data_IF_501999303663
#
_entry.id   IF_501999303663
#
_cell.length_a   1.000
_cell.length_b   1.000
_cell.length_c   1.000
_cell.angle_alpha   90.00
_cell.angle_beta   90.00
_cell.angle_gamma   90.00
#
_symmetry.space_group_name_H-M   'P 1'
#
loop_
_entity.id
_entity.type
_entity.pdbx_description
1 polymer ?
#
# COMPACT_ATOMS: atom_id res chain seq x y z
N UNK A 1 -26.41 -8.51 7.60
CA UNK A 1 -25.99 -9.19 6.33
C UNK A 1 -25.75 -8.08 5.60
N UNK A 2 -24.94 -7.27 5.06
CA UNK A 2 -24.71 -6.89 4.00
C UNK A 2 -24.56 -7.25 2.44
N UNK A 3 -25.36 -7.49 1.44
CA UNK A 3 -24.90 -8.55 0.41
C UNK A 3 -23.80 -7.88 0.12
N UNK A 4 -22.60 -9.13 -0.15
CA UNK A 4 -21.48 -8.80 -0.60
C UNK A 4 -21.88 -8.21 -2.47
N UNK A 5 -21.21 -7.12 -2.62
CA UNK A 5 -21.15 -6.66 -4.05
C UNK A 5 -20.20 -8.10 -4.60
N UNK A 6 -20.22 -8.85 -5.79
CA UNK A 6 -20.48 -9.93 -6.31
C UNK A 6 -18.81 -9.62 -7.03
N UNK A 7 -18.15 -8.41 -6.71
CA UNK A 7 -16.79 -8.19 -7.40
C UNK A 7 -15.92 -7.80 -6.25
N UNK A 8 -15.97 -7.51 -4.98
CA UNK A 8 -14.91 -7.39 -4.38
C UNK A 8 -14.53 -8.56 -3.74
N UNK A 9 -12.77 -8.61 -4.44
CA UNK A 9 -12.63 -9.82 -3.80
C UNK A 9 -10.93 -9.51 -2.18
N UNK A 10 -11.13 -8.08 -1.90
CA UNK A 10 -10.83 -7.97 -0.31
C UNK A 10 -11.47 -6.82 -0.01
N UNK A 11 -12.26 -6.96 1.45
CA UNK A 11 -12.45 -5.97 2.44
C UNK A 11 -12.23 -5.87 3.37
N UNK A 12 -11.72 -5.13 3.98
CA UNK A 12 -10.95 -4.32 5.55
C UNK A 12 -12.06 -3.58 6.27
N UNK A 13 -12.43 -4.08 7.41
CA UNK A 13 -13.32 -3.49 8.11
C UNK A 13 -12.91 -3.24 9.70
N UNK A 14 -13.31 -2.06 9.49
CA UNK A 14 -12.03 -1.48 11.30
C UNK A 14 -11.09 -1.59 11.73
N UNK A 15 -9.96 -2.10 10.40
CA UNK A 15 -8.85 -2.73 11.22
C UNK A 15 -7.90 -1.43 12.23
N UNK A 16 -7.62 -2.89 12.91
CA UNK A 16 -7.18 -2.16 14.63
C UNK A 16 -5.41 -2.83 14.03
N UNK A 17 -4.53 -1.63 14.71
CA UNK A 17 -2.88 -2.64 14.82
C UNK A 17 -2.49 -1.40 15.63
N UNK A 18 -2.21 -1.48 17.15
CA UNK A 18 -1.31 -1.12 18.11
C UNK A 18 -0.70 -1.67 18.72
N UNK A 19 0.41 -1.05 18.67
CA UNK A 19 1.94 -1.33 19.22
C UNK A 19 1.55 -0.61 20.60
N UNK A 20 2.06 -1.61 21.94
CA UNK A 20 2.24 -1.02 23.70
C UNK A 20 3.86 -0.85 23.40
N UNK A 21 4.20 0.30 23.89
CA UNK A 21 5.13 1.01 24.13
C UNK A 21 5.75 0.43 25.48
N UNK A 22 6.84 -0.61 25.56
CA UNK A 22 7.89 -0.39 26.81
C UNK A 22 7.84 0.40 27.69
N UNK A 23 7.18 -0.20 28.71
CA UNK A 23 8.19 1.13 29.85
C UNK A 23 9.68 1.14 29.67
N UNK A 24 10.27 2.69 29.63
CA UNK A 24 11.65 2.63 29.80
C UNK A 24 11.49 2.19 31.18
N UNK A 25 13.27 1.92 31.67
CA UNK A 25 13.92 1.47 32.84
C UNK A 25 13.66 2.15 34.06
N UNK A 26 13.04 3.59 33.50
CA UNK A 26 12.93 4.27 34.96
C UNK A 26 11.32 4.73 34.84
N UNK A 27 10.80 4.27 34.72
CA UNK A 27 8.96 3.86 34.87
C UNK A 27 8.16 4.93 33.93
N UNK A 28 8.67 5.04 32.90
CA UNK A 28 7.99 5.93 32.04
C UNK A 28 6.38 5.87 31.86
N UNK A 29 5.56 6.45 31.08
CA UNK A 29 3.98 6.12 30.78
C UNK A 29 4.18 5.14 30.18
N UNK A 30 2.94 4.31 30.70
CA UNK A 30 2.39 3.43 29.28
C UNK A 30 1.79 4.37 27.77
N UNK A 31 2.64 4.10 26.83
CA UNK A 31 2.01 4.73 25.41
C UNK A 31 1.99 3.75 25.01
N UNK A 32 0.88 4.33 23.57
CA UNK A 32 0.61 2.82 23.15
C UNK A 32 0.55 3.71 21.08
N UNK A 33 1.41 3.06 20.26
CA UNK A 33 1.53 3.28 18.66
C UNK A 33 0.45 3.05 18.46
N UNK A 34 -0.51 4.08 17.77
CA UNK A 34 -1.87 3.49 16.93
C UNK A 34 -1.65 3.42 15.32
N UNK A 35 -0.93 2.37 15.05
CA UNK A 35 -0.14 2.41 13.71
C UNK A 35 -0.92 1.88 12.71
N UNK A 36 -2.11 1.08 13.11
CA UNK A 36 -3.32 1.53 12.07
C UNK A 36 -4.89 1.38 12.96
N UNK A 37 -5.57 2.53 12.98
CA UNK A 37 -6.23 2.73 13.99
C UNK A 37 -8.09 2.89 13.38
N UNK A 38 -8.62 1.81 13.08
CA UNK A 38 -10.38 1.76 12.18
C UNK A 38 -9.93 1.98 11.10
N UNK A 39 -9.35 1.33 9.87
CA UNK A 39 -9.08 1.41 8.49
C UNK A 39 -9.79 0.46 8.08
N UNK A 40 -10.85 1.11 7.03
CA UNK A 40 -12.22 0.50 6.19
C UNK A 40 -11.99 0.41 4.44
N UNK A 41 -11.82 -0.44 3.89
CA UNK A 41 -11.24 0.16 2.57
C UNK A 41 -11.79 -1.68 1.70
N UNK A 42 -12.06 -1.59 0.52
CA UNK A 42 -12.58 -2.20 -0.36
C UNK A 42 -11.59 -2.49 -1.50
N UNK A 43 -11.36 -3.46 -2.22
CA UNK A 43 -10.71 -3.81 -3.18
C UNK A 43 -10.95 -4.75 -4.42
N UNK A 44 -11.73 -4.29 -5.61
CA UNK A 44 -12.26 -5.40 -6.77
C UNK A 44 -11.40 -6.31 -7.52
N UNK A 45 -12.08 -7.53 -7.60
CA UNK A 45 -10.77 -7.94 -8.54
C UNK A 45 -10.75 -6.90 -9.80
N UNK A 46 -9.25 -7.50 -10.10
CA UNK A 46 -8.60 -6.63 -11.44
C UNK A 46 -8.28 -5.48 -10.87
N UNK A 47 -8.89 -4.44 -9.76
CA UNK A 47 -8.10 -3.53 -9.61
C UNK A 47 -7.07 -3.19 -8.76
N UNK A 48 -6.39 -1.95 -8.82
CA UNK A 48 -5.00 -1.38 -8.33
C UNK A 48 -5.69 -0.10 -7.12
N UNK A 49 -5.55 -0.59 -5.80
CA UNK A 49 -5.73 0.21 -5.18
C UNK A 49 -4.62 0.73 -4.56
N UNK A 50 -4.28 2.18 -4.54
CA UNK A 50 -3.15 2.61 -3.77
C UNK A 50 -3.40 3.30 -2.85
N UNK A 51 -2.60 3.56 -1.77
CA UNK A 51 -2.30 3.52 -0.36
C UNK A 51 -1.34 4.39 -0.42
N UNK A 52 -1.80 6.16 0.29
CA UNK A 52 -0.60 6.72 -0.17
C UNK A 52 -0.75 7.54 1.65
N UNK A 53 0.23 8.34 1.93
CA UNK A 53 0.28 9.70 2.97
C UNK A 53 2.09 9.31 3.58
N UNK A 54 1.95 9.91 4.30
CA UNK A 54 3.37 10.60 4.58
C UNK A 54 4.06 8.82 5.76
N UNK A 55 5.40 9.18 5.64
CA UNK A 55 6.27 8.08 6.55
C UNK A 55 5.79 8.15 7.57
N UNK A 56 5.50 6.97 8.20
CA UNK A 56 4.92 6.52 9.42
C UNK A 56 3.21 6.60 9.74
N UNK A 57 2.18 6.84 8.32
CA UNK A 57 1.23 6.97 8.04
C UNK A 57 0.46 5.37 8.58
N UNK A 58 1.06 4.10 8.53
CA UNK A 58 0.90 3.18 9.10
C UNK A 58 0.71 2.37 7.73
N UNK A 59 0.64 2.61 6.24
CA UNK A 59 0.97 1.84 5.17
C UNK A 59 1.24 0.39 5.09
N UNK A 60 2.69 0.62 5.53
CA UNK A 60 3.40 -0.67 5.20
C UNK A 60 2.79 -1.66 6.25
N UNK A 61 2.23 -1.42 7.91
CA UNK A 61 1.66 -1.84 8.57
C UNK A 61 0.61 -2.51 8.19
N UNK A 62 -0.43 -1.79 7.42
CA UNK A 62 -1.52 -2.31 6.69
C UNK A 62 -1.23 -3.46 5.81
N UNK A 63 -0.35 -3.47 5.17
CA UNK A 63 -0.14 -4.24 4.54
C UNK A 63 0.27 -5.51 4.96
N UNK A 64 1.25 -5.62 5.65
CA UNK A 64 1.75 -6.28 6.32
C UNK A 64 0.61 -7.07 7.78
N UNK A 65 -0.44 -6.32 7.73
CA UNK A 65 -1.67 -6.94 8.61
C UNK A 65 -2.39 -7.89 7.74
N UNK A 66 -2.53 -6.79 6.41
CA UNK A 66 -3.30 -7.90 5.20
C UNK A 66 -2.66 -9.45 4.69
N UNK A 67 -1.35 -9.25 4.47
CA UNK A 67 -0.19 -10.61 4.83
C UNK A 67 -0.41 -11.76 5.54
N UNK A 68 -0.80 -11.07 7.07
CA UNK A 68 -0.46 -12.09 8.05
C UNK A 68 0.90 -12.24 8.56
N UNK A 69 1.66 -11.33 8.56
CA UNK A 69 2.59 -10.88 9.14
C UNK A 69 3.29 -10.04 10.06
N UNK A 70 2.19 -9.57 10.32
CA UNK A 70 1.18 -8.73 12.11
C UNK A 70 -0.11 -9.35 12.39
N UNK A 71 -0.19 -9.79 13.38
CA UNK A 71 -1.38 -10.15 14.13
C UNK A 71 -2.22 -8.66 14.45
N UNK A 72 -3.47 -8.48 13.99
CA UNK A 72 -4.67 -7.17 14.34
C UNK A 72 -4.60 -7.38 15.71
N UNK A 73 -5.03 -5.88 16.39
CA UNK A 73 -5.77 -5.32 17.68
C UNK A 73 -6.91 -5.76 17.50
N UNK A 74 -7.77 -5.71 16.40
CA UNK A 74 -9.25 -5.56 16.35
C UNK A 74 -9.39 -5.60 14.76
N UNK A 75 -10.55 -5.84 14.21
CA UNK A 75 -11.22 -5.76 13.03
C UNK A 75 -11.44 -6.75 12.27
N UNK A 76 -11.86 -6.71 10.93
CA UNK A 76 -11.64 -7.83 9.83
C UNK A 76 -11.22 -7.43 8.83
N UNK A 77 -10.90 -8.63 8.29
CA UNK A 77 -10.29 -8.85 6.56
C UNK A 77 -10.83 -10.00 5.87
N UNK A 78 -11.69 -9.59 5.00
CA UNK A 78 -12.53 -10.78 4.07
C UNK A 78 -11.41 -10.66 2.73
N UNK A 79 -11.53 -11.62 2.14
CA UNK A 79 -10.50 -12.25 1.47
C UNK A 79 -11.21 -13.39 0.49
N UNK A 80 -12.14 -13.57 -0.68
CA UNK A 80 -12.32 -13.95 -1.16
C UNK A 80 -13.91 -14.74 -0.61
N UNK A 81 -14.69 -13.92 0.32
CA UNK A 81 -15.61 -14.02 1.32
C UNK A 81 -15.02 -14.28 2.23
N UNK A 82 -13.55 -15.34 2.81
CA UNK A 82 -13.62 -15.83 4.01
C UNK A 82 -12.65 -14.71 5.13
N UNK A 83 -12.62 -14.61 6.20
CA UNK A 83 -11.86 -13.96 7.25
C UNK A 83 -10.63 -14.48 7.40
N UNK A 84 -9.22 -13.52 6.71
CA UNK A 84 -8.19 -13.82 6.85
C UNK A 84 -7.66 -14.42 8.13
N UNK A 85 -8.24 -13.71 9.19
CA UNK A 85 -7.33 -13.68 10.48
C UNK A 85 -7.85 -14.83 11.03
N UNK A 86 -9.38 -15.29 10.43
CA UNK A 86 -9.42 -16.75 11.42
C UNK A 86 -8.72 -17.71 11.05
N UNK A 87 -7.88 -17.90 9.56
CA UNK A 87 -7.53 -18.78 8.85
C UNK A 87 -6.62 -19.38 9.66
N UNK A 88 -6.17 -21.48 9.13
CA UNK A 88 -5.31 -22.21 9.89
C UNK A 88 -4.86 -22.65 8.87
N UNK A 89 -3.65 -23.32 9.51
CA UNK A 89 -3.63 -24.67 8.62
C UNK A 89 -3.46 -24.65 7.15
N UNK A 90 -4.02 -25.55 6.14
CA UNK A 90 -4.54 -25.77 4.85
C UNK A 90 -4.83 -24.71 4.03
N UNK A 91 -5.89 -23.59 5.04
CA UNK A 91 -6.76 -22.49 4.13
C UNK A 91 -6.23 -21.22 4.36
N UNK A 92 -4.77 -21.58 5.57
CA UNK A 92 -3.79 -20.25 5.47
C UNK A 92 -2.81 -20.14 4.70
N UNK A 93 -2.38 -21.78 4.13
CA UNK A 93 -1.68 -21.94 3.18
C UNK A 93 -1.95 -21.35 1.49
N UNK A 94 -2.99 -22.10 1.27
CA UNK A 94 -3.88 -21.52 0.33
C UNK A 94 -4.09 -20.08 -0.12
N UNK A 95 -4.30 -19.54 1.38
CA UNK A 95 -4.51 -17.66 1.27
C UNK A 95 -2.68 -16.87 0.98
N UNK A 96 -2.03 -17.90 1.57
CA UNK A 96 -0.30 -17.32 1.21
C UNK A 96 0.03 -17.21 0.03
N UNK A 97 -0.53 -18.24 -0.99
CA UNK A 97 -0.33 -18.74 -2.19
C UNK A 97 -1.20 -17.50 -2.97
N UNK A 98 -2.50 -17.45 -2.95
CA UNK A 98 -3.47 -16.14 -3.40
C UNK A 98 -2.71 -14.80 -3.04
N UNK A 99 -2.52 -14.76 -2.07
CA UNK A 99 -2.26 -13.19 -1.43
C UNK A 99 -0.43 -13.32 -1.55
N UNK A 100 0.20 -12.37 -2.21
CA UNK A 100 1.96 -12.33 -2.21
C UNK A 100 2.07 -11.01 -2.21
N UNK A 101 3.26 -10.61 -1.70
CA UNK A 101 4.06 -9.21 -0.95
C UNK A 101 5.26 -9.01 -1.92
N UNK A 102 5.85 -7.79 -2.49
CA UNK A 102 7.13 -7.30 -3.25
C UNK A 102 6.92 -6.55 -1.86
N UNK A 103 8.62 -6.45 -1.37
CA UNK A 103 8.63 -5.63 -0.22
C UNK A 103 9.60 -4.47 -0.91
N UNK A 104 9.62 -3.44 -0.24
CA UNK A 104 10.66 -2.32 -0.44
C UNK A 104 11.72 -1.96 -0.42
N UNK A 105 12.62 -3.33 0.46
CA UNK A 105 14.04 -3.41 0.23
C UNK A 105 14.21 -4.83 -0.89
N UNK A 106 14.53 -4.75 -1.66
CA UNK A 106 14.92 -5.77 -2.60
C UNK A 106 16.67 -6.55 -2.78
N UNK A 107 17.04 -5.87 -1.50
CA UNK A 107 18.28 -6.67 -1.10
C UNK A 107 18.09 -7.76 0.06
N UNK A 108 17.43 -7.17 1.11
CA UNK A 108 16.78 -8.04 2.30
C UNK A 108 16.02 -8.79 1.84
N UNK A 109 15.11 -8.55 0.87
CA UNK A 109 13.99 -9.94 0.29
C UNK A 109 14.22 -10.94 -0.51
N UNK A 110 15.60 -10.91 -1.14
CA UNK A 110 16.23 -12.41 -1.69
C UNK A 110 17.38 -13.23 -0.66
N UNK A 111 16.96 -14.58 -0.62
CA UNK A 111 18.48 -15.02 0.04
C UNK A 111 19.43 -15.12 -0.70
N UNK A 112 20.45 -14.31 -0.12
CA UNK A 112 21.86 -14.55 -1.11
C UNK A 112 22.42 -15.62 -1.26
N UNK A 113 22.33 -16.65 -1.08
CA UNK A 113 22.87 -18.02 -0.88
C UNK A 113 22.23 -19.00 -1.73
N UNK A 114 20.91 -18.31 -2.68
CA UNK A 114 20.45 -18.83 -3.91
C UNK A 114 20.33 -18.33 -4.74
N UNK A 115 20.51 -19.24 -6.06
CA UNK A 115 20.13 -18.76 -7.61
C UNK A 115 19.12 -18.27 -7.44
N UNK A 116 18.79 -17.57 -8.37
CA UNK A 116 17.60 -16.73 -8.99
C UNK A 116 16.90 -17.76 -9.71
N UNK A 117 16.69 -19.33 -9.91
CA UNK A 117 16.08 -20.17 -10.53
C UNK A 117 15.87 -20.93 -9.12
N UNK A 118 16.76 -20.93 -7.88
CA UNK A 118 16.14 -21.63 -6.95
C UNK A 118 15.63 -20.60 -6.24
N UNK A 119 15.20 -19.64 -6.04
CA UNK A 119 14.29 -18.56 -5.88
C UNK A 119 13.12 -18.59 -6.14
N UNK A 120 12.95 -18.52 -7.23
CA UNK A 120 11.78 -18.74 -8.46
C UNK A 120 10.76 -20.05 -7.59
N UNK A 121 11.93 -21.48 -7.85
CA UNK A 121 11.70 -22.26 -7.30
C UNK A 121 10.71 -22.45 -6.06
N UNK A 122 10.88 -21.94 -5.12
CA UNK A 122 10.98 -21.81 -3.53
C UNK A 122 9.53 -21.28 -3.56
N UNK A 123 9.39 -20.24 -4.47
CA UNK A 123 8.19 -19.60 -4.62
C UNK A 123 6.97 -19.92 -5.60
N UNK A 124 7.38 -20.96 -6.23
CA UNK A 124 6.50 -22.39 -7.04
C UNK A 124 5.48 -23.50 -5.73
N UNK A 125 6.81 -23.59 -4.74
CA UNK A 125 6.15 -24.87 -3.99
C UNK A 125 4.33 -24.63 -3.68
N UNK A 126 4.01 -23.24 -3.05
CA UNK A 126 2.53 -23.26 -2.86
C UNK A 126 1.45 -23.59 -3.58
N UNK A 127 2.12 -23.40 -5.07
CA UNK A 127 1.36 -24.24 -6.60
C UNK A 127 1.32 -25.77 -6.45
N UNK A 128 2.07 -26.67 -5.25
CA UNK A 128 2.38 -27.83 -5.60
C UNK A 128 2.85 -28.18 -6.88
N UNK A 129 3.41 -27.78 -7.81
CA UNK A 129 4.48 -27.60 -9.27
C UNK A 129 5.55 -29.05 -8.74
N UNK A 130 5.21 -30.55 -9.35
CA UNK A 130 6.21 -31.50 -8.53
C UNK A 130 6.94 -31.73 -9.61
N UNK A 131 6.68 -31.92 -11.00
CA UNK A 131 7.38 -32.33 -12.13
C UNK A 131 8.69 -31.23 -12.43
N UNK A 132 9.97 -31.63 -12.14
CA UNK A 132 10.86 -30.93 -12.71
C UNK A 132 10.69 -30.12 -13.84
N UNK A 133 10.75 -30.36 -14.93
CA UNK A 133 10.55 -29.98 -16.47
C UNK A 133 9.58 -28.88 -16.32
N UNK A 134 8.34 -28.78 -16.04
CA UNK A 134 7.27 -27.70 -15.71
C UNK A 134 7.71 -26.96 -14.86
N UNK A 135 8.33 -26.86 -13.90
CA UNK A 135 9.74 -25.90 -12.95
C UNK A 135 10.24 -25.13 -13.61
N UNK A 136 10.95 -25.97 -14.45
CA UNK A 136 12.18 -25.30 -15.14
C UNK A 136 11.86 -24.27 -16.04
N UNK A 137 10.36 -24.99 -16.94
CA UNK A 137 9.92 -24.13 -18.15
C UNK A 137 9.11 -22.62 -17.47
N UNK A 138 8.85 -22.77 -16.13
CA UNK A 138 7.42 -21.49 -15.24
C UNK A 138 8.93 -21.03 -14.82
N UNK A 139 10.66 -21.14 -14.50
CA UNK A 139 11.16 -20.38 -14.04
C UNK A 139 11.71 -19.56 -15.39
N UNK A 140 11.87 -19.92 -16.77
CA UNK A 140 11.88 -19.26 -18.04
C UNK A 140 10.86 -18.28 -18.29
N UNK A 141 9.31 -18.57 -18.23
CA UNK A 141 8.14 -17.62 -18.35
C UNK A 141 8.63 -16.83 -17.47
N UNK A 142 8.94 -17.35 -16.31
CA UNK A 142 8.95 -15.64 -15.12
C UNK A 142 9.58 -15.22 -15.34
N UNK A 143 10.92 -15.31 -15.74
CA UNK A 143 12.09 -14.28 -16.45
C UNK A 143 11.58 -13.19 -17.21
N UNK A 144 11.72 -14.09 -18.18
CA UNK A 144 10.70 -13.40 -19.97
C UNK A 144 9.99 -12.60 -18.91
N UNK A 145 8.72 -13.00 -18.61
CA UNK A 145 7.78 -11.75 -17.87
C UNK A 145 7.72 -10.93 -17.27
N UNK A 146 9.58 -11.30 -16.50
CA UNK A 146 9.59 -9.40 -15.86
C UNK A 146 11.19 -9.14 -16.77
N UNK A 147 11.14 -9.28 -18.10
CA UNK A 147 11.44 -8.70 -18.76
C UNK A 147 13.65 -8.94 -18.72
N UNK A 148 13.70 -9.96 -17.91
CA UNK A 148 14.94 -11.19 -17.58
C UNK A 148 15.15 -12.01 -19.11
N UNK A 149 16.61 -12.45 -19.00
CA UNK A 149 17.12 -13.61 -19.86
C UNK A 149 16.71 -14.83 -19.01
N UNK A 150 16.37 -15.84 -19.85
CA UNK A 150 17.12 -17.48 -19.05
C UNK A 150 17.64 -17.99 -18.47
N UNK A 151 19.07 -17.51 -18.77
CA UNK A 151 20.44 -17.87 -18.61
C UNK A 151 20.91 -16.84 -17.60
N UNK A 152 19.99 -16.13 -17.08
CA UNK A 152 20.40 -15.02 -15.72
C UNK A 152 19.57 -16.60 -14.25
N UNK A 153 19.23 -16.85 -14.66
CA UNK A 153 18.96 -17.87 -13.65
C UNK A 153 19.54 -19.00 -12.50
N UNK A 154 20.71 -19.20 -13.36
CA UNK A 154 22.12 -19.47 -12.89
C UNK A 154 23.04 -18.66 -11.60
N UNK A 155 22.75 -17.14 -11.89
CA UNK A 155 23.11 -16.10 -11.09
C UNK A 155 22.55 -16.46 -9.85
N UNK A 156 24.04 -15.37 -8.79
CA UNK A 156 23.37 -15.20 -7.52
C UNK A 156 22.47 -13.43 -6.92
N UNK A 157 21.49 -13.24 -6.26
CA UNK A 157 21.11 -11.91 -6.09
C UNK A 157 22.36 -10.99 -6.37
N UNK A 158 23.66 -10.89 -6.07
CA UNK A 158 24.75 -10.02 -5.28
C UNK A 158 25.20 -10.09 -6.95
N UNK A 159 25.01 -10.71 -7.73
CA UNK A 159 25.52 -10.32 -9.59
C UNK A 159 24.36 -9.73 -10.39
N UNK A 160 23.74 -8.65 -9.49
CA UNK A 160 22.06 -7.93 -10.06
C UNK A 160 22.18 -6.53 -9.57
N UNK A 161 21.89 -5.55 -10.56
CA UNK A 161 21.43 -3.99 -10.10
C UNK A 161 20.58 -4.57 -9.12
N UNK A 162 20.01 -2.96 -8.36
CA UNK A 162 18.65 -3.13 -7.69
C UNK A 162 17.70 -3.43 -8.36
N UNK A 163 17.39 -2.84 -9.51
CA UNK A 163 16.02 -2.97 -9.95
C UNK A 163 15.55 -4.18 -11.09
N UNK A 164 17.16 -5.07 -11.06
CA UNK A 164 17.18 -6.32 -11.39
C UNK A 164 16.78 -7.45 -10.21
N UNK A 165 17.06 -6.72 -9.22
CA UNK A 165 16.64 -7.78 -7.51
C UNK A 165 15.16 -7.35 -7.95
N UNK A 166 14.56 -6.37 -7.94
CA UNK A 166 13.50 -5.85 -7.62
C UNK A 166 12.69 -6.89 -8.80
N UNK A 167 12.93 -6.33 -9.83
CA UNK A 167 12.41 -7.64 -11.00
C UNK A 167 12.33 -9.40 -10.66
N UNK A 168 13.53 -9.60 -9.88
CA UNK A 168 13.31 -11.04 -9.52
C UNK A 168 12.18 -11.11 -7.64
N UNK A 169 12.00 -10.00 -7.52
CA UNK A 169 11.38 -9.93 -6.43
C UNK A 169 9.72 -9.91 -6.90
N UNK A 170 9.49 -9.30 -7.94
CA UNK A 170 8.05 -9.49 -8.87
C UNK A 170 7.93 -10.91 -9.01
N UNK A 171 9.18 -11.26 -9.79
CA UNK A 171 8.76 -12.99 -10.33
C UNK A 171 8.55 -13.90 -9.38
N UNK A 172 9.48 -13.95 -8.10
CA UNK A 172 8.98 -14.38 -7.10
C UNK A 172 7.88 -14.71 -6.98
N UNK A 173 7.00 -12.95 -6.25
CA UNK A 173 6.12 -13.26 -5.64
C UNK A 173 4.56 -13.50 -6.59
N UNK A 174 4.65 -13.40 -8.32
CA UNK A 174 4.30 -14.41 -9.30
C UNK A 174 4.25 -15.99 -9.73
N UNK A 175 5.42 -16.40 -8.87
CA UNK A 175 5.82 -17.83 -9.12
C UNK A 175 4.47 -18.55 -8.56
N UNK A 176 4.39 -17.84 -7.55
CA UNK A 176 2.94 -18.63 -6.56
C UNK A 176 1.47 -18.67 -7.49
N UNK A 177 1.46 -17.78 -7.98
CA UNK A 177 0.31 -17.54 -8.84
C UNK A 177 -1.06 -16.59 -8.37
N UNK A 178 -0.79 -15.62 -7.57
CA UNK A 178 -1.52 -14.69 -6.44
C UNK A 178 -2.40 -14.14 -7.08
N UNK A 179 -3.44 -14.02 -6.41
CA UNK A 179 -4.69 -13.08 -7.69
C UNK A 179 -4.66 -11.92 -6.45
N UNK A 180 -4.18 -11.64 -5.90
CA UNK A 180 -3.72 -10.69 -4.78
C UNK A 180 -1.93 -10.33 -4.75
N UNK A 181 -1.75 -8.95 -5.50
CA UNK A 181 -0.14 -8.30 -4.76
C UNK A 181 -0.36 -7.22 -4.13
N UNK A 182 0.27 -7.52 -3.08
CA UNK A 182 0.31 -5.83 -1.92
C UNK A 182 2.18 -5.86 -2.47
N UNK A 183 1.91 -4.61 -3.37
CA UNK A 183 3.58 -3.64 -3.78
C UNK A 183 3.67 -3.01 -2.69
N UNK A 184 4.47 -3.26 -1.07
CA UNK A 184 4.89 -1.83 -0.77
C UNK A 184 6.40 -1.28 -0.78
N UNK A 185 5.94 -0.38 -1.00
CA UNK A 185 6.89 0.83 -1.67
C UNK A 185 8.11 0.07 -2.63
N UNK A 186 7.37 -0.25 -3.79
CA UNK A 186 8.59 -1.17 -4.21
C UNK A 186 9.39 -0.73 -5.90
N UNK A 187 9.99 0.80 -5.29
CA UNK A 187 10.27 1.69 -6.29
C UNK A 187 11.36 2.51 -5.31
N UNK A 188 11.01 2.76 -3.56
CA UNK A 188 11.95 3.34 -3.38
C UNK A 188 13.06 3.87 -3.04
N UNK A 189 13.99 2.58 -3.23
CA UNK A 189 15.45 2.17 -3.27
C UNK A 189 16.08 2.47 -4.37
N UNK A 190 14.86 2.53 -5.34
CA UNK A 190 15.93 2.57 -6.98
C UNK A 190 16.09 4.58 -7.40
N UNK A 191 17.15 4.27 -8.13
CA UNK A 191 16.81 5.53 -9.08
C UNK A 191 15.93 5.82 -10.00
N UNK A 192 15.99 7.01 -10.27
CA UNK A 192 14.42 7.73 -10.99
C UNK A 192 13.90 7.04 -12.37
N UNK A 193 14.80 6.58 -12.81
CA UNK A 193 15.22 6.21 -14.43
C UNK A 193 14.50 4.73 -14.23
N UNK A 194 14.93 3.79 -13.11
CA UNK A 194 14.85 2.16 -12.75
C UNK A 194 13.47 2.16 -12.36
N UNK A 195 12.98 3.31 -11.50
CA UNK A 195 11.81 3.30 -10.79
C UNK A 195 10.89 3.42 -11.76
N UNK A 196 10.49 3.88 -13.08
CA UNK A 196 9.65 4.00 -14.09
C UNK A 196 9.81 2.84 -14.89
N UNK A 197 10.95 1.95 -15.09
CA UNK A 197 10.56 0.97 -16.18
C UNK A 197 10.07 -0.23 -14.93
N UNK A 198 10.08 -0.04 -13.41
CA UNK A 198 9.43 -1.10 -12.57
C UNK A 198 8.47 -1.06 -12.69
N UNK A 199 7.64 -0.02 -12.55
CA UNK A 199 6.30 0.71 -12.44
C UNK A 199 5.78 -0.19 -13.76
N UNK A 200 5.98 0.37 -14.91
CA UNK A 200 5.53 0.19 -16.39
C UNK A 200 6.00 -1.50 -16.38
N UNK A 201 6.39 -2.06 -15.81
CA UNK A 201 6.95 -3.52 -15.24
C UNK A 201 5.07 -4.07 -14.80
N UNK A 202 5.04 -3.55 -13.75
CA UNK A 202 3.91 -3.82 -13.08
C UNK A 202 2.65 -3.61 -13.32
N UNK A 203 2.21 -2.40 -14.12
CA UNK A 203 1.12 -2.35 -14.80
C UNK A 203 1.22 -2.81 -16.09
N UNK A 204 2.09 -3.54 -16.80
CA UNK A 204 1.69 -4.95 -17.75
C UNK A 204 1.48 -5.77 -17.17
N UNK A 205 2.05 -6.39 -15.96
CA UNK A 205 1.58 -7.72 -15.57
C UNK A 205 -0.01 -7.17 -14.62
N UNK A 206 0.02 -6.41 -14.00
CA UNK A 206 -1.60 -6.09 -13.76
C UNK A 206 -1.91 -6.39 -15.00
N UNK A 207 -2.26 -5.86 -16.20
CA UNK A 207 -3.33 -5.55 -17.35
C UNK A 207 -3.21 -6.91 -17.94
N UNK A 208 -2.05 -7.98 -18.09
CA UNK A 208 -1.57 -9.03 -19.07
C UNK A 208 -2.27 -10.35 -17.68
N UNK A 209 -2.52 -10.36 -16.29
CA UNK A 209 -2.24 -11.24 -15.52
C UNK A 209 -4.02 -10.93 -14.77
N UNK A 210 -4.57 -9.78 -15.03
CA UNK A 210 -5.57 -9.33 -14.55
C UNK A 210 -5.64 -9.30 -12.63
N UNK A 211 -4.17 -9.12 -12.65
CA UNK A 211 -3.80 -8.59 -11.12
C UNK A 211 -4.51 -7.80 -10.21
N UNK A 212 -5.32 -8.06 -8.84
CA UNK A 212 -5.63 -7.27 -8.08
C UNK A 212 -4.61 -6.25 -7.13
N UNK A 213 -4.44 -5.75 -7.14
CA UNK A 213 -3.27 -4.52 -6.53
C UNK A 213 -3.76 -4.02 -5.21
N UNK A 214 -2.91 -4.26 -4.20
CA UNK A 214 -2.47 -2.77 -3.21
C UNK A 214 -1.21 -2.45 -3.40
N UNK A 215 -1.03 -1.23 -3.48
CA UNK A 215 -0.34 -0.31 -4.35
C UNK A 215 0.24 0.75 -3.43
N UNK A 216 1.41 0.27 -2.57
CA UNK A 216 1.47 1.09 -0.83
C UNK A 216 2.80 2.37 -2.02
N UNK A 217 2.49 3.47 -1.73
CA UNK A 217 3.69 4.62 -1.42
C UNK A 217 3.45 6.09 -1.12
N UNK A 218 4.66 6.46 -0.59
CA UNK A 218 4.56 8.28 -0.60
C UNK A 218 4.82 9.39 -1.51
N UNK A 219 5.00 8.74 -2.86
CA UNK A 219 4.51 9.59 -3.40
C UNK A 219 3.22 9.67 -4.56
N UNK A 220 2.90 10.29 -4.33
CA UNK A 220 1.42 10.85 -5.23
C UNK A 220 1.18 10.65 -6.66
N UNK A 221 2.36 10.96 -7.09
CA UNK A 221 2.18 11.13 -8.81
C UNK A 221 2.39 9.90 -9.34
N UNK A 222 3.33 8.87 -8.30
CA UNK A 222 3.58 7.71 -8.40
C UNK A 222 1.94 6.65 -8.63
N UNK A 223 1.47 6.91 -7.44
CA UNK A 223 0.38 6.39 -7.03
C UNK A 223 -0.98 6.63 -8.08
N UNK A 224 -0.96 7.92 -9.03
CA UNK A 224 -1.94 8.36 -9.88
C UNK A 224 -1.95 7.47 -10.99
N UNK A 225 -0.56 7.16 -11.26
CA UNK A 225 0.21 6.53 -12.48
C UNK A 225 -0.78 5.34 -12.01
N UNK A 226 -0.09 4.54 -11.05
CA UNK A 226 -0.76 3.11 -10.54
C UNK A 226 -1.99 2.96 -10.40
N UNK A 227 -2.79 3.61 -10.11
CA UNK A 227 -4.32 3.67 -9.15
C UNK A 227 -5.38 3.73 -9.88
N UNK A 228 -6.16 2.88 -9.73
CA UNK A 228 -7.57 3.13 -9.94
C UNK A 228 -8.40 4.05 -8.87
N UNK A 229 -8.25 3.21 -8.00
CA UNK A 229 -8.48 4.34 -6.63
C UNK A 229 -7.64 4.90 -5.90
N UNK A 230 -7.46 5.76 -4.74
CA UNK A 230 -6.12 5.90 -3.87
C UNK A 230 -7.16 6.22 -2.44
N UNK A 231 -6.47 5.83 -1.46
CA UNK A 231 -6.80 5.73 0.00
C UNK A 231 -5.31 6.44 0.49
N UNK A 232 -5.98 8.05 1.22
CA UNK A 232 -4.99 8.52 1.68
C UNK A 232 -5.43 8.49 3.22
N UNK A 233 -4.10 8.10 3.60
CA UNK A 233 -3.62 7.54 4.94
C UNK A 233 -2.84 8.62 5.79
N UNK A 234 -3.46 9.19 6.54
CA UNK A 234 -2.80 9.52 7.84
C UNK A 234 -3.03 9.33 9.36
N UNK A 235 -1.47 9.67 10.28
CA UNK A 235 -1.81 9.03 11.55
C UNK A 235 -2.84 7.73 11.43
N UNK A 236 -2.79 6.97 10.78
CA UNK A 236 -3.26 5.36 11.36
C UNK A 236 -4.63 5.33 10.83
N UNK A 237 -5.30 6.07 9.94
CA UNK A 237 -6.83 6.43 9.50
C UNK A 237 -6.61 7.10 8.18
N UNK A 238 -7.63 6.25 7.51
CA UNK A 238 -8.00 6.40 5.96
C UNK A 238 -8.70 7.70 6.07
N UNK A 239 -8.36 9.20 5.73
CA UNK A 239 -9.32 10.39 5.89
C UNK A 239 -9.79 10.68 4.41
N UNK A 240 -9.01 10.26 3.32
CA UNK A 240 -9.99 10.60 2.29
C UNK A 240 -9.80 9.08 0.85
N UNK A 241 -10.68 8.54 0.52
CA UNK A 241 -10.70 7.71 -0.63
C UNK A 241 -11.58 8.01 -1.81
N UNK A 242 -10.96 8.20 -2.64
CA UNK A 242 -11.85 8.47 -4.49
C UNK A 242 -11.19 7.34 -5.48
N UNK A 243 -11.41 7.67 -6.72
CA UNK A 243 -11.49 7.36 -8.18
C UNK A 243 -9.82 8.45 -7.90
N UNK A 244 -8.92 7.85 -8.35
CA UNK A 244 -7.52 8.50 -9.00
C UNK A 244 -7.64 9.98 -9.77
N UNK A 245 -8.16 9.63 -10.74
CA UNK A 245 -8.65 11.10 -11.45
C UNK A 245 -9.47 12.23 -10.57
N UNK A 246 -10.47 11.87 -9.57
CA UNK A 246 -11.52 12.51 -9.03
C UNK A 246 -10.08 13.19 -7.68
N UNK A 247 -9.44 12.58 -6.79
CA UNK A 247 -8.90 12.58 -6.06
C UNK A 247 -7.92 14.23 -6.30
N UNK A 248 -7.05 13.63 -7.47
CA UNK A 248 -6.58 15.04 -8.04
C UNK A 248 -7.03 16.06 -8.34
N UNK A 249 -8.51 16.39 -8.78
CA UNK A 249 -9.13 17.05 -9.40
C UNK A 249 -10.20 18.01 -8.39
N UNK A 250 -10.55 17.20 -7.32
CA UNK A 250 -11.12 17.84 -6.84
C UNK A 250 -11.11 17.13 -5.12
N UNK A 251 -9.64 17.47 -4.66
CA UNK A 251 -9.64 16.48 -3.15
C UNK A 251 -10.12 17.27 -1.98
N UNK A 252 -10.87 16.50 -1.36
CA UNK A 252 -12.47 17.32 -0.25
C UNK A 252 -11.18 16.83 1.44
N UNK A 253 -10.39 16.44 1.19
CA UNK A 253 -9.65 16.56 3.06
C UNK A 253 -8.50 17.22 2.85
N UNK A 254 -8.24 18.67 3.33
CA UNK A 254 -7.16 19.61 3.84
C UNK A 254 -5.91 18.96 3.72
N UNK A 255 -5.46 17.56 4.24
CA UNK A 255 -4.47 16.75 4.40
C UNK A 255 -3.71 16.40 2.67
N UNK A 256 -5.37 15.59 1.70
CA UNK A 256 -4.79 15.70 0.66
C UNK A 256 -4.47 16.63 -0.22
N UNK A 257 -4.93 17.87 0.12
CA UNK A 257 -4.74 19.09 -0.41
C UNK A 257 -3.26 19.62 -0.33
N UNK A 258 -3.13 19.56 1.07
CA UNK A 258 -1.35 19.44 1.30
C UNK A 258 -0.48 18.89 0.86
N UNK A 259 -0.54 17.72 0.49
CA UNK A 259 0.01 16.30 -0.42
C UNK A 259 0.39 16.75 -1.65
N UNK A 260 -0.84 17.20 -2.50
CA UNK A 260 -0.47 17.35 -3.71
C UNK A 260 0.03 18.88 -3.75
N UNK A 261 -0.09 19.63 -3.15
CA UNK A 261 0.81 21.07 -3.36
C UNK A 261 1.59 20.83 -2.87
N UNK A 262 2.61 20.02 -2.41
CA UNK A 262 4.11 19.32 -2.54
C UNK A 262 4.34 19.24 -3.68
N UNK A 263 3.67 18.37 -4.77
CA UNK A 263 4.72 18.02 -5.72
C UNK A 263 4.44 19.17 -6.74
N UNK A 264 6.22 19.10 -7.00
CA UNK A 264 6.27 20.01 -8.04
C UNK A 264 5.95 20.64 -8.58
N UNK A 265 5.70 21.92 -9.55
CA UNK A 265 5.06 21.59 -10.50
C UNK A 265 6.47 22.05 -11.83
N UNK A 266 6.75 21.18 -13.07
CA UNK A 266 7.82 21.25 -13.63
C UNK A 266 7.66 22.55 -14.22
N UNK A 267 7.04 23.77 -14.14
CA UNK A 267 7.05 25.41 -14.24
C UNK A 267 7.76 26.49 -13.88
N UNK A 268 8.70 26.53 -14.06
CA UNK A 268 9.60 27.92 -13.82
C UNK A 268 8.88 28.94 -13.09
N UNK A 269 7.90 29.48 -13.81
CA UNK A 269 6.87 30.61 -13.59
C UNK A 269 6.33 30.24 -12.49
N UNK A 270 5.94 29.40 -11.93
CA UNK A 270 4.58 28.89 -10.85
C UNK A 270 6.11 28.98 -9.23
N UNK A 271 5.60 30.37 -9.35
CA UNK A 271 6.53 30.25 -7.19
C UNK A 271 5.25 29.10 -6.40
N UNK A 272 5.78 28.25 -6.06
CA UNK A 272 4.88 27.43 -5.46
C UNK A 272 4.57 28.09 -4.14
N UNK A 273 3.43 28.23 -3.66
CA UNK A 273 3.05 29.23 -2.22
C UNK A 273 4.26 28.61 -1.43
N UNK A 274 3.98 29.13 -0.06
CA UNK A 274 4.99 28.68 1.09
C UNK A 274 4.36 27.64 1.65
N UNK A 275 4.48 26.32 1.61
CA UNK A 275 4.25 25.66 2.17
C UNK A 275 4.54 26.45 4.21
N UNK A 276 3.50 26.64 4.40
CA UNK A 276 3.42 26.98 6.05
C UNK A 276 4.17 25.90 6.42
N UNK A 277 4.82 25.72 6.64
CA UNK A 277 5.93 24.48 7.81
C UNK A 277 4.75 25.00 9.75
N UNK A 278 4.33 24.92 9.74
CA UNK A 278 3.31 24.81 10.50
C UNK A 278 3.96 23.27 11.50
N UNK A 279 5.27 23.25 10.93
CA UNK A 279 5.98 22.00 11.27
C UNK A 279 6.29 21.66 13.08
N UNK A 280 5.27 21.61 13.73
CA UNK A 280 5.21 21.05 14.77
C UNK A 280 4.81 19.34 13.95
N UNK A 281 5.84 18.70 13.69
CA UNK A 281 5.78 17.16 14.05
C UNK A 281 4.45 16.72 15.25
N UNK A 282 3.91 16.53 14.79
CA UNK A 282 2.49 16.15 16.22
C UNK A 282 3.21 14.56 16.19
N UNK A 283 3.86 15.01 17.45
CA UNK A 283 4.32 13.67 18.20
C UNK A 283 2.77 12.84 17.99
N UNK A 284 3.05 11.27 18.09
CA UNK A 284 2.29 10.27 18.25
C UNK A 284 1.35 10.50 19.60
N UNK A 285 1.66 11.64 19.84
CA UNK A 285 0.96 11.37 21.35
C UNK A 285 -0.22 12.62 21.60
N UNK A 286 -0.35 13.89 20.95
CA UNK A 286 -0.63 15.30 20.83
C UNK A 286 -2.29 15.20 20.88
N UNK A 287 -2.51 14.33 19.55
CA UNK A 287 -4.43 13.95 18.82
C UNK A 287 -4.87 12.83 19.79
N UNK A 288 -5.51 13.29 21.03
CA UNK A 288 -6.23 12.39 22.04
C UNK A 288 -7.53 13.01 21.51
N UNK A 289 -8.58 12.48 20.87
CA UNK A 289 -9.63 13.05 20.06
C UNK A 289 -9.73 13.72 18.96
N UNK A 290 -10.86 13.78 18.25
CA UNK A 290 -11.18 14.80 17.13
C UNK A 290 -10.37 13.80 16.11
N UNK A 291 -10.49 15.56 14.76
CA UNK A 291 -9.40 14.95 13.82
C UNK A 291 -8.23 15.01 13.55
N UNK A 292 -7.70 14.14 13.00
CA UNK A 292 -5.89 13.33 13.16
C UNK A 292 -5.44 14.53 12.75
N UNK A 293 -5.82 15.29 11.64
CA UNK A 293 -5.35 16.59 10.97
C UNK A 293 -5.41 18.00 11.62
N UNK A 294 -6.05 17.81 12.45
CA UNK A 294 -6.86 19.23 13.34
C UNK A 294 -5.96 19.93 13.46
N UNK A 295 -4.12 19.85 13.94
CA UNK A 295 -3.53 20.81 14.35
C UNK A 295 -2.55 21.06 13.54
N UNK A 296 -2.95 20.92 11.97
CA UNK A 296 -2.03 21.14 10.98
C UNK A 296 -3.00 21.41 9.76
N UNK A 297 -4.40 21.89 9.84
CA UNK A 297 -5.30 22.27 9.55
C UNK A 297 -5.40 23.68 9.45
N UNK A 298 -5.67 24.47 7.88
CA UNK A 298 -5.98 25.58 7.91
C UNK A 298 -7.73 25.96 8.14
N UNK A 299 -8.03 24.74 7.95
CA UNK A 299 -9.88 24.93 7.86
C UNK A 299 -10.08 24.71 9.45
N UNK A 300 -9.01 24.37 10.17
CA UNK A 300 -10.13 23.67 11.36
C UNK A 300 -10.72 24.73 12.32
N UNK A 301 -11.72 24.05 12.73
CA UNK A 301 -12.98 24.69 13.97
C UNK A 301 -13.01 24.14 15.12
N UNK A 302 -14.11 24.55 16.20
CA UNK A 302 -14.29 23.86 17.07
C UNK A 302 -15.04 22.45 16.82
N UNK A 303 -15.81 21.85 16.06
CA UNK A 303 -16.28 20.96 15.60
C UNK A 303 -14.95 19.11 15.37
N UNK A 304 -13.83 20.35 14.86
CA UNK A 304 -12.76 19.15 15.08
C UNK A 304 -12.51 18.53 15.98
N UNK A 305 -12.63 19.20 17.08
CA UNK A 305 -11.94 18.25 18.38
C UNK A 305 -13.23 16.67 18.06
N UNK A 306 -14.24 17.07 17.52
CA UNK A 306 -14.69 15.43 17.28
C UNK A 306 -14.60 14.74 15.77
N UNK A 307 -14.12 13.04 16.43
CA UNK A 307 -13.64 12.69 14.62
C UNK A 307 -14.68 12.81 13.93
N UNK A 308 -14.06 13.27 12.98
CA UNK A 308 -14.81 13.13 11.81
C UNK A 308 -15.50 11.01 10.94
N UNK A 309 -16.34 11.06 10.74
CA UNK A 309 -16.34 9.60 10.48
C UNK A 309 -15.82 9.87 8.76
N UNK A 310 -15.60 8.89 8.26
CA UNK A 310 -15.03 8.40 6.65
C UNK A 310 -15.97 8.14 6.12
N UNK A 311 -17.22 8.99 5.41
CA UNK A 311 -18.55 9.28 4.65
C UNK A 311 -18.11 9.51 3.40
N UNK A 312 -19.06 8.98 2.44
CA UNK A 312 -19.44 9.10 1.27
C UNK A 312 -20.18 10.31 0.63
N UNK A 313 -19.06 11.25 0.48
CA UNK A 313 -19.37 12.23 -0.12
C UNK A 313 -20.08 13.07 -1.64
N UNK A 314 -19.48 12.06 -2.48
CA UNK A 314 -19.61 12.18 -3.48
C UNK A 314 -19.53 10.51 -4.29
N UNK A 315 -20.61 9.94 -5.28
CA UNK A 315 -20.42 8.55 -5.62
C UNK A 315 -19.02 8.14 -6.18
N UNK A 316 -18.24 7.40 -4.95
CA UNK A 316 -17.02 6.83 -5.17
C UNK A 316 -16.32 8.04 -4.24
N UNK A 317 -16.56 8.49 -3.88
CA UNK A 317 -15.52 9.80 -3.23
C UNK A 317 -15.97 9.40 -1.48
N UNK A 318 -14.94 9.02 -0.69
CA UNK A 318 -15.31 9.94 0.94
C UNK A 318 -14.39 10.07 1.50
N UNK A 319 -14.63 11.34 2.08
CA UNK A 319 -14.02 12.11 2.99
C UNK A 319 -13.98 11.82 4.28
N UNK A 320 -13.47 12.14 5.52
CA UNK A 320 -13.01 12.25 7.21
C UNK A 320 -13.06 13.52 7.22
N UNK A 321 -13.52 14.87 6.42
CA UNK A 321 -13.55 16.02 6.90
C UNK A 321 -15.13 16.60 7.46
N UNK A 322 -14.98 17.16 8.00
CA UNK A 322 -16.80 17.97 8.65
C UNK A 322 -17.10 18.80 7.29
N UNK A 323 -15.90 19.60 7.04
CA UNK A 323 -16.42 20.35 5.52
C UNK A 323 -16.02 20.19 4.52
N UNK A 324 -16.00 18.46 4.27
CA UNK A 324 -15.92 17.97 2.84
C UNK A 324 -16.56 18.74 1.66
N UNK A 325 -17.93 18.89 1.86
CA UNK A 325 -18.58 19.65 0.53
C UNK A 325 -18.32 21.40 0.81
N UNK A 326 -17.96 21.73 1.86
CA UNK A 326 -17.57 23.39 1.97
C UNK A 326 -16.74 23.65 1.92
N UNK A 327 -15.50 23.15 1.25
CA UNK A 327 -14.55 23.39 1.38
C UNK A 327 -14.21 24.06 -0.30
N UNK A 328 -13.59 25.20 0.07
CA UNK A 328 -13.48 26.19 -0.85
C UNK A 328 -12.99 25.19 -2.57
N UNK A 329 -13.20 25.55 -3.47
CA UNK A 329 -12.48 24.90 -4.87
C UNK A 329 -11.23 24.73 -4.67
N UNK A 330 -10.91 23.62 -5.47
CA UNK A 330 -9.21 23.32 -5.65
C UNK A 330 -8.77 23.93 -6.48
N UNK A 331 -7.76 24.84 -6.45
CA UNK A 331 -6.66 25.58 -7.56
C UNK A 331 -5.36 24.88 -7.36
N UNK A 332 -5.38 24.01 -7.98
CA UNK A 332 -3.44 24.06 -8.74
C UNK A 332 -3.35 25.11 -9.51
N UNK A 333 -2.70 25.72 -8.37
CA UNK A 333 -2.35 27.51 -9.53
C UNK A 333 -0.99 26.60 -10.52
#
# INVERSE_FOLDING_TARGET
>A
MTAIATDELLRVENLVKHFPLRPGFLGGSKGVVRAVDGVSFSIREGETLGLVGESGSGKSTTGRLLMRLLEPTSGTAIFDGQDLFTRKGEDLKTMRREMQIVFQDPYSSLNPRMTVGQILKEGMEPRGLTNKAEREAEVTRLLELVGMRSYQRDRYPHEFSGGQRQRIGIARALAAGPRLLVADEPVSALDVSIQAQVLNLLLKLQSELNLTMLFIAHDLTVVRHMSDRIAVMYLGKIVELAESQSLYIDPRHPYTRSLLAAIPIPDPDVVAPPVEANAGAGSQGEARGGCVYRSRCPFAQAICAEEPPLREIAPGHASACHFAETLPDYSRV
#
